data_IF_136870385113
#
_entry.id   IF_136870385113
#
_cell.length_a   1.000
_cell.length_b   1.000
_cell.length_c   1.000
_cell.angle_alpha   90.00
_cell.angle_beta   90.00
_cell.angle_gamma   90.00
#
_symmetry.space_group_name_H-M   'P 1'
#
loop_
_entity.id
_entity.type
_entity.pdbx_description
1 polymer ?
#
# COMPACT_ATOMS: atom_id res chain seq x y z
N UNK A 1 -17.51 -3.10 2.10
CA UNK A 1 -16.69 -2.53 1.08
C UNK A 1 -16.17 -1.70 1.66
N UNK A 2 -14.95 -1.39 1.86
CA UNK A 2 -14.12 -0.04 1.81
C UNK A 2 -12.99 0.65 0.44
N UNK A 3 -13.44 2.00 0.21
CA UNK A 3 -12.78 2.89 -0.54
C UNK A 3 -11.61 3.31 0.04
N UNK A 4 -10.53 4.04 -0.19
CA UNK A 4 -9.52 5.03 0.10
C UNK A 4 -8.78 5.49 -1.14
N UNK A 5 -8.96 6.86 -0.95
CA UNK A 5 -7.96 8.04 -2.51
C UNK A 5 -7.03 8.76 -1.24
N UNK A 6 -5.76 8.58 -2.10
CA UNK A 6 -4.86 9.18 -1.22
C UNK A 6 -4.43 9.87 -2.27
N UNK A 7 -3.33 11.72 -2.26
CA UNK A 7 -2.57 12.02 -3.11
C UNK A 7 -1.62 12.35 -2.07
N UNK A 8 -0.20 12.68 -3.15
CA UNK A 8 0.89 13.46 -2.63
C UNK A 8 1.24 14.50 -3.55
N UNK A 9 1.88 15.69 -2.42
CA UNK A 9 2.87 16.51 -3.54
C UNK A 9 3.88 17.42 -2.92
N UNK A 10 4.94 17.24 -3.34
CA UNK A 10 6.15 17.69 -2.86
C UNK A 10 6.73 19.39 -3.30
N UNK A 11 6.11 20.10 -2.51
CA UNK A 11 6.40 21.83 -2.96
C UNK A 11 8.05 22.09 -2.88
N UNK A 12 8.73 21.40 -2.14
CA UNK A 12 10.60 21.57 -2.40
C UNK A 12 10.78 20.84 -3.88
N UNK A 13 10.39 19.97 -4.28
CA UNK A 13 11.04 19.45 -5.30
C UNK A 13 11.36 19.90 -6.63
N UNK A 14 12.15 20.00 -7.03
CA UNK A 14 12.60 20.84 -8.04
C UNK A 14 13.59 19.79 -9.17
N UNK A 15 13.24 19.55 -10.56
CA UNK A 15 13.36 18.84 -11.57
C UNK A 15 14.01 20.30 -12.32
N UNK A 16 15.60 19.63 -12.57
CA UNK A 16 16.93 20.52 -13.72
C UNK A 16 16.72 19.59 -14.78
N UNK A 17 16.61 20.04 -16.05
CA UNK A 17 16.87 19.56 -17.29
C UNK A 17 18.11 19.86 -17.18
N UNK A 18 19.12 18.91 -18.06
CA UNK A 18 20.31 19.83 -18.91
C UNK A 18 20.10 19.49 -20.22
N UNK A 19 20.63 20.06 -20.83
CA UNK A 19 20.75 20.39 -22.33
C UNK A 19 21.08 19.03 -23.21
N UNK A 20 20.88 18.27 -22.69
CA UNK A 20 21.16 16.58 -23.25
C UNK A 20 20.03 15.75 -22.53
N UNK A 21 19.29 16.28 -21.76
CA UNK A 21 17.51 15.26 -21.40
C UNK A 21 17.79 14.61 -20.41
N UNK A 22 18.76 14.82 -19.50
CA UNK A 22 19.41 14.34 -18.15
C UNK A 22 18.39 14.98 -17.26
N UNK A 23 17.92 14.12 -16.20
CA UNK A 23 16.76 14.58 -15.42
C UNK A 23 17.44 14.80 -14.07
N UNK A 24 17.97 15.73 -13.41
CA UNK A 24 18.49 16.00 -12.02
C UNK A 24 17.40 16.50 -10.94
N UNK A 25 16.95 15.62 -10.28
CA UNK A 25 16.33 15.98 -9.21
C UNK A 25 16.99 16.59 -8.14
N UNK A 26 16.25 18.19 -6.99
CA UNK A 26 16.88 18.62 -6.13
C UNK A 26 15.91 18.49 -5.06
N UNK A 27 16.35 19.28 -4.11
CA UNK A 27 15.64 19.47 -2.72
C UNK A 27 14.43 18.42 -2.85
N UNK A 28 14.62 16.77 -3.15
CA UNK A 28 13.76 15.80 -2.97
C UNK A 28 13.24 15.31 -1.44
N UNK A 29 11.95 15.12 -1.19
CA UNK A 29 11.40 14.92 0.06
C UNK A 29 11.89 13.60 0.48
N UNK A 30 12.09 13.75 1.65
CA UNK A 30 13.37 11.96 2.34
C UNK A 30 11.81 11.13 1.96
N UNK A 31 12.89 9.87 1.76
CA UNK A 31 11.40 9.17 1.09
C UNK A 31 10.80 8.25 1.89
N UNK A 32 10.40 8.78 2.72
CA UNK A 32 9.10 9.07 3.98
C UNK A 32 8.16 9.91 3.75
N UNK A 33 8.71 10.59 3.32
CA UNK A 33 7.89 11.85 3.25
C UNK A 33 7.46 12.20 2.24
N UNK A 34 8.27 11.85 1.09
CA UNK A 34 8.00 12.30 -0.49
C UNK A 34 6.38 11.63 -1.23
N UNK A 35 6.21 11.86 -2.54
CA UNK A 35 5.26 11.40 -3.10
C UNK A 35 5.31 9.85 -3.50
N UNK A 36 5.78 9.18 -2.78
CA UNK A 36 6.55 7.82 -2.93
C UNK A 36 5.30 6.58 -3.16
N UNK A 37 5.31 6.01 -4.11
CA UNK A 37 4.23 5.12 -3.96
C UNK A 37 5.43 2.74 -3.66
N UNK A 38 4.56 1.75 -2.98
CA UNK A 38 5.24 0.70 -3.03
C UNK A 38 5.60 0.71 -1.31
N UNK A 39 6.17 -0.82 -0.91
CA UNK A 39 5.49 -1.12 0.31
C UNK A 39 4.50 -1.66 0.82
N UNK A 40 4.51 -1.55 2.19
CA UNK A 40 3.72 -2.09 2.96
C UNK A 40 2.44 -1.42 3.48
N UNK A 41 2.18 0.12 3.04
CA UNK A 41 1.31 0.98 3.27
C UNK A 41 0.51 1.06 1.86
N UNK A 42 0.93 1.31 0.58
CA UNK A 42 0.18 1.63 -0.49
C UNK A 42 1.02 0.85 -1.96
N UNK A 43 0.32 0.56 -2.20
CA UNK A 43 0.71 -0.68 -3.67
C UNK A 43 1.90 -1.88 -3.39
N UNK A 44 1.06 -2.38 -2.44
CA UNK A 44 1.67 -3.69 -1.34
C UNK A 44 2.43 -4.46 -2.92
N UNK A 45 1.91 -4.40 -4.18
CA UNK A 45 2.36 -5.67 -5.01
C UNK A 45 3.95 -4.71 -5.06
N UNK A 46 4.43 -4.03 -5.12
CA UNK A 46 5.49 -3.30 -5.50
C UNK A 46 6.72 -3.16 -4.44
N UNK A 47 8.16 -3.47 -4.69
CA UNK A 47 9.50 -3.04 -3.37
C UNK A 47 8.88 -1.85 -2.97
N UNK A 48 9.25 -1.55 -1.64
CA UNK A 48 9.50 -0.04 -0.60
C UNK A 48 9.89 1.09 -1.69
N UNK A 49 9.16 2.02 -1.83
CA UNK A 49 9.60 2.92 -2.27
C UNK A 49 9.64 3.29 -3.85
N UNK A 50 9.63 2.30 -4.16
CA UNK A 50 9.37 1.28 -5.81
C UNK A 50 9.26 2.73 -6.84
N UNK A 51 8.25 3.39 -6.44
CA UNK A 51 8.10 5.08 -7.37
C UNK A 51 8.38 5.96 -6.54
N UNK A 52 8.94 7.27 -6.94
CA UNK A 52 9.22 8.15 -6.39
C UNK A 52 9.18 9.52 -6.96
N UNK A 53 8.05 10.29 -7.04
CA UNK A 53 8.43 11.67 -7.91
C UNK A 53 7.62 12.68 -7.45
N UNK A 54 7.40 14.43 -7.56
CA UNK A 54 7.04 14.94 -7.35
C UNK A 54 5.46 15.02 -6.80
N UNK A 55 4.69 14.58 -8.05
CA UNK A 55 3.15 14.41 -6.95
C UNK A 55 3.29 12.63 -7.43
N UNK A 56 2.04 12.37 -6.49
CA UNK A 56 1.57 10.85 -6.53
C UNK A 56 -0.06 10.94 -6.56
N UNK A 57 -0.70 9.69 -6.96
CA UNK A 57 -1.97 9.57 -6.53
C UNK A 57 -1.98 8.10 -6.12
N UNK A 58 -3.24 8.01 -5.85
CA UNK A 58 -3.19 6.45 -5.05
C UNK A 58 -4.71 6.04 -4.55
N UNK A 59 -5.18 5.35 -5.28
CA UNK A 59 -6.85 3.93 -4.67
C UNK A 59 -6.77 3.02 -4.77
N UNK A 60 -7.58 2.53 -3.71
CA UNK A 60 -7.58 1.12 -3.44
C UNK A 60 -9.17 1.11 -3.07
N UNK A 61 -9.65 -0.03 -3.41
CA UNK A 61 -10.75 -0.51 -2.48
C UNK A 61 -10.67 -2.25 -2.33
N UNK A 62 -10.89 -2.16 -0.90
CA UNK A 62 -10.60 -3.28 -0.07
C UNK A 62 -12.49 -3.94 0.43
N UNK A 63 -12.59 -5.60 -0.07
CA UNK A 63 -13.60 -6.39 0.29
C UNK A 63 -12.94 -7.15 1.72
N UNK A 64 -13.94 -6.62 2.30
CA UNK A 64 -13.46 -7.15 3.98
C UNK A 64 -14.54 -7.55 4.19
N UNK A 65 -14.68 -9.10 4.43
CA UNK A 65 -15.18 -10.32 5.23
C UNK A 65 -15.00 -10.89 6.76
N UNK A 66 -15.35 -10.28 7.38
CA UNK A 66 -15.30 -10.68 8.97
C UNK A 66 -16.16 -12.09 8.86
N UNK A 67 -15.78 -13.64 9.51
CA UNK A 67 -16.31 -14.46 9.50
C UNK A 67 -16.54 -14.31 11.31
N UNK A 68 -17.85 -15.14 11.11
CA UNK A 68 -18.67 -14.99 12.27
C UNK A 68 -18.58 -15.97 13.22
N UNK A 69 -17.78 -16.74 12.84
CA UNK A 69 -17.49 -17.80 13.63
C UNK A 69 -15.82 -18.45 13.78
N UNK A 70 -15.15 -18.49 14.98
CA UNK A 70 -13.85 -18.47 15.12
C UNK A 70 -13.56 -19.83 14.66
N UNK A 71 -12.58 -19.41 13.35
CA UNK A 71 -12.13 -20.93 12.91
C UNK A 71 -11.12 -22.03 13.58
N UNK A 72 -10.60 -21.12 14.99
CA UNK A 72 -9.45 -21.78 15.99
C UNK A 72 -10.31 -22.28 16.96
N UNK A 73 -11.24 -21.87 16.98
CA UNK A 73 -12.06 -22.32 18.52
C UNK A 73 -11.71 -23.82 19.60
N UNK A 74 -11.59 -24.79 18.03
CA UNK A 74 -11.77 -26.18 18.66
C UNK A 74 -9.96 -26.72 18.15
N UNK A 75 -9.14 -25.87 17.80
CA UNK A 75 -7.64 -26.16 17.85
C UNK A 75 -6.99 -26.02 18.75
N UNK A 76 -7.14 -27.12 20.36
CA UNK A 76 -6.45 -26.93 21.47
C UNK A 76 -5.38 -26.05 21.40
N UNK A 77 -3.93 -26.11 20.46
CA UNK A 77 -2.44 -25.49 20.71
C UNK A 77 -2.88 -24.45 20.33
N UNK A 78 -4.08 -23.74 19.67
CA UNK A 78 -4.15 -22.38 18.89
C UNK A 78 -4.71 -20.89 20.50
N UNK A 79 -5.50 -22.22 21.28
CA UNK A 79 -6.16 -21.08 21.90
C UNK A 79 -5.56 -20.06 23.04
N UNK A 80 -4.15 -20.39 22.77
CA UNK A 80 -2.96 -18.80 23.49
C UNK A 80 -3.47 -18.01 22.73
N UNK A 81 -3.72 -17.56 21.54
CA UNK A 81 -3.99 -16.66 20.70
C UNK A 81 -5.01 -15.32 20.94
N UNK A 82 -5.86 -16.47 21.71
CA UNK A 82 -7.15 -15.37 22.01
C UNK A 82 -7.82 -14.83 21.04
N UNK A 83 -8.16 -15.13 19.82
CA UNK A 83 -8.33 -14.95 18.76
C UNK A 83 -10.19 -14.08 18.82
N UNK A 84 -10.54 -13.13 18.69
CA UNK A 84 -11.40 -12.10 18.90
C UNK A 84 -12.36 -12.18 17.71
N UNK A 85 -11.49 -11.93 16.81
CA UNK A 85 -12.18 -12.11 15.09
C UNK A 85 -10.97 -12.33 14.11
N UNK A 86 -11.74 -12.99 12.72
CA UNK A 86 -10.73 -13.09 11.60
C UNK A 86 -11.38 -12.15 10.62
N UNK A 87 -11.25 -11.54 9.76
CA UNK A 87 -11.30 -11.09 8.81
C UNK A 87 -9.93 -11.58 7.56
N UNK A 88 -11.26 -11.89 6.33
CA UNK A 88 -10.48 -11.83 5.14
C UNK A 88 -10.36 -10.41 4.24
N UNK A 89 -9.77 -10.45 3.81
CA UNK A 89 -9.61 -9.02 2.65
C UNK A 89 -9.17 -9.48 1.26
N UNK A 90 -10.34 -8.71 0.45
CA UNK A 90 -9.79 -8.61 -0.69
C UNK A 90 -9.56 -7.40 -1.31
N UNK A 91 -8.06 -7.10 -2.13
CA UNK A 91 -7.72 -5.68 -2.37
C UNK A 91 -7.43 -5.70 -3.64
N UNK A 92 -7.83 -4.51 -4.24
CA UNK A 92 -7.17 -3.95 -5.79
C UNK A 92 -6.35 -2.40 -5.68
N UNK A 93 -5.62 -2.20 -6.04
CA UNK A 93 -4.34 -1.15 -5.84
C UNK A 93 -4.25 -0.45 -7.09
N UNK A 94 -4.31 1.18 -7.15
CA UNK A 94 -3.68 1.40 -8.41
C UNK A 94 -3.39 2.90 -7.85
N UNK A 95 -2.04 3.16 -8.47
CA UNK A 95 -1.41 4.43 -8.33
C UNK A 95 -0.38 4.80 -9.39
N UNK A 96 0.08 5.71 -9.38
CA UNK A 96 1.27 7.05 -10.42
C UNK A 96 1.41 8.05 -9.47
N UNK A 97 3.18 8.10 -9.83
CA UNK A 97 4.02 8.98 -9.93
C UNK A 97 4.23 10.09 -11.04
N UNK A 98 4.65 11.08 -10.33
CA UNK A 98 4.68 12.14 -12.08
C UNK A 98 5.54 13.58 -11.61
N UNK A 99 5.80 14.01 -12.36
CA UNK A 99 6.98 15.66 -12.54
C UNK A 99 5.42 16.80 -11.96
N UNK A 100 4.39 16.23 -12.48
CA UNK A 100 3.18 17.31 -12.42
C UNK A 100 2.29 16.88 -11.67
N UNK A 101 1.10 17.99 -10.96
CA UNK A 101 0.07 17.63 -10.31
C UNK A 101 -0.73 17.46 -11.31
N UNK A 102 -1.18 16.88 -12.07
CA UNK A 102 -2.51 17.18 -13.04
C UNK A 102 -3.14 15.69 -13.73
N UNK A 103 -4.06 15.73 -13.83
CA UNK A 103 -4.96 14.73 -14.44
C UNK A 103 -4.06 13.98 -15.44
N UNK A 104 -4.04 14.76 -17.15
CA UNK A 104 -3.18 13.95 -17.85
C UNK A 104 -1.93 13.69 -17.45
N UNK A 105 -1.13 13.40 -16.88
CA UNK A 105 -0.03 13.10 -16.36
C UNK A 105 0.05 11.93 -15.15
N UNK A 106 -1.42 12.57 -14.58
CA UNK A 106 -1.37 11.46 -12.68
C UNK A 106 -2.50 10.00 -13.26
N UNK A 107 -3.03 10.26 -14.30
CA UNK A 107 -4.57 9.34 -14.73
C UNK A 107 -3.94 8.76 -15.90
N UNK A 108 -2.71 8.97 -16.27
CA UNK A 108 -1.99 8.03 -17.64
C UNK A 108 -1.02 6.96 -16.89
N UNK A 109 -1.20 6.09 -17.39
CA UNK A 109 -0.20 4.55 -17.32
C UNK A 109 0.07 4.59 -15.87
N UNK A 110 -0.93 3.81 -15.26
CA UNK A 110 -1.60 3.73 -13.85
C UNK A 110 -0.94 2.50 -13.87
N UNK A 111 -0.14 2.43 -12.51
CA UNK A 111 0.11 1.11 -12.09
C UNK A 111 -0.60 0.19 -11.19
N UNK A 112 -0.87 -0.88 -11.50
CA UNK A 112 -1.75 -1.85 -10.33
C UNK A 112 -1.18 -3.03 -10.10
N UNK A 113 -1.93 -3.62 -8.92
CA UNK A 113 -1.56 -4.72 -7.84
C UNK A 113 -2.79 -4.65 -6.97
N UNK A 114 -3.05 -6.14 -6.94
CA UNK A 114 -4.11 -6.84 -6.06
C UNK A 114 -3.42 -7.93 -4.99
N UNK A 115 -4.53 -8.34 -4.12
CA UNK A 115 -3.85 -9.09 -3.40
C UNK A 115 -5.24 -9.66 -2.23
N UNK A 116 -4.93 -10.77 -1.46
CA UNK A 116 -5.36 -10.67 -0.12
C UNK A 116 -4.81 -10.19 1.14
N UNK A 117 -5.47 -10.28 2.11
CA UNK A 117 -5.05 -9.73 3.52
C UNK A 117 -5.71 -10.75 4.63
N UNK A 118 -5.40 -11.16 5.33
CA UNK A 118 -5.66 -11.95 6.23
C UNK A 118 -5.25 -11.03 7.74
N UNK A 119 -6.27 -10.73 8.34
CA UNK A 119 -6.18 -9.87 9.65
C UNK A 119 -7.36 -11.08 10.88
N UNK A 120 -6.53 -10.64 12.13
CA UNK A 120 -6.69 -10.98 13.45
C UNK A 120 -6.57 -10.23 14.23
N UNK A 121 -7.77 -10.10 14.94
CA UNK A 121 -7.41 -9.37 16.59
C UNK A 121 -7.35 -10.47 17.37
N UNK A 122 -5.92 -10.65 17.95
CA UNK A 122 -5.40 -11.54 19.03
C UNK A 122 -5.13 -10.87 20.43
N UNK A 123 -5.82 -10.92 21.41
CA UNK A 123 -5.55 -10.60 23.05
C UNK A 123 -5.20 -9.12 23.11
N UNK A 124 -5.92 -8.19 21.89
CA UNK A 124 -6.02 -7.24 21.56
C UNK A 124 -5.03 -6.19 20.86
N UNK A 125 -4.18 -6.92 20.29
CA UNK A 125 -3.38 -6.73 19.15
C UNK A 125 -3.82 -7.36 17.67
N UNK A 126 -3.57 -6.25 16.83
CA UNK A 126 -4.15 -6.50 15.30
C UNK A 126 -3.08 -7.04 14.86
N UNK A 127 -2.81 -8.51 14.36
CA UNK A 127 -1.82 -8.72 13.38
C UNK A 127 -2.49 -9.29 11.95
N UNK A 128 -2.06 -8.44 10.83
CA UNK A 128 -2.19 -8.54 9.12
C UNK A 128 -1.17 -9.71 8.83
N UNK A 129 -1.91 -10.12 7.63
CA UNK A 129 -0.71 -10.98 6.59
C UNK A 129 -1.20 -10.44 5.41
N UNK A 130 -0.65 -9.37 4.83
CA UNK A 130 -0.97 -9.23 3.72
C UNK A 130 -0.11 -9.79 2.71
N UNK A 131 -0.59 -10.74 1.34
CA UNK A 131 0.25 -10.97 -0.17
C UNK A 131 -0.53 -10.09 -0.98
N UNK A 132 0.20 -9.45 -2.09
CA UNK A 132 0.03 -9.00 -3.13
C UNK A 132 0.98 -8.98 -4.46
N UNK A 133 0.43 -8.77 -5.45
CA UNK A 133 0.85 -9.46 -6.75
C UNK A 133 0.74 -7.86 -7.69
N UNK A 134 2.02 -7.77 -8.20
CA UNK A 134 1.89 -6.97 -9.59
C UNK A 134 2.56 -6.93 -10.78
N UNK A 135 3.13 -6.52 -11.95
CA UNK A 135 3.45 -6.64 -12.89
C UNK A 135 4.83 -6.68 -12.71
N UNK A 136 5.46 -6.91 -11.45
CA UNK A 136 6.85 -6.71 -11.40
C UNK A 136 7.31 -7.82 -10.45
N UNK A 137 6.46 -7.96 -9.55
CA UNK A 137 6.90 -8.48 -8.13
C UNK A 137 5.46 -9.46 -7.51
N UNK A 138 5.71 -10.17 -6.76
CA UNK A 138 4.18 -10.82 -5.50
C UNK A 138 5.55 -10.79 -4.26
N UNK A 139 4.52 -9.53 -3.43
CA UNK A 139 5.36 -9.43 -2.20
C UNK A 139 4.55 -9.96 -1.04
N UNK A 140 4.92 -10.27 -0.01
CA UNK A 140 4.10 -10.76 1.72
C UNK A 140 4.80 -9.99 2.47
N UNK A 141 3.59 -9.40 3.32
CA UNK A 141 4.08 -8.22 4.47
C UNK A 141 3.06 -8.54 5.60
N UNK A 142 4.44 -9.24 6.80
CA UNK A 142 3.46 -9.12 8.05
C UNK A 142 3.73 -7.87 9.24
N UNK A 143 2.09 -7.62 9.56
CA UNK A 143 2.19 -6.69 10.36
C UNK A 143 1.41 -6.89 11.70
N UNK A 144 2.45 -6.31 12.70
CA UNK A 144 2.04 -6.45 14.23
C UNK A 144 1.47 -4.80 14.85
N UNK A 145 0.39 -4.47 15.35
CA UNK A 145 -0.38 -3.32 16.15
C UNK A 145 0.03 -2.14 15.02
N UNK A 146 -0.68 -2.81 13.67
CA UNK A 146 -0.57 -1.38 12.62
C UNK A 146 -2.43 -1.50 12.26
N UNK A 147 -3.29 -0.47 13.06
CA UNK A 147 -4.72 -0.46 12.57
C UNK A 147 -4.42 0.91 11.91
N UNK A 148 -4.70 0.35 10.33
CA UNK A 148 -5.23 1.83 9.38
C UNK A 148 -6.74 2.04 9.97
#
# INVERSE_FOLDING_TARGET
MALNFWTGYSPSWELEYDEQGGRKVNNNAPYSEGASLGGFYRMRGFESNRFHDKASIYATAEYRYTLKYNPIEDVSWLKFLRLDWFQLVGFVEAGRVGESYTADELLTDMKYDYGVSLRALTAGIVVRLDVATSDESTNAWVMVDHPF
#
